data_IF_087796276255
#
_entry.id   IF_087796276255
#
_cell.length_a   1.000
_cell.length_b   1.000
_cell.length_c   1.000
_cell.angle_alpha   90.00
_cell.angle_beta   90.00
_cell.angle_gamma   90.00
#
_symmetry.space_group_name_H-M   'P 1'
#
loop_
_entity.id
_entity.type
_entity.pdbx_description
1 polymer ?
#
# COMPACT_ATOMS: atom_id res chain seq x y z
N UNK A 1 -15.94 -11.94 4.51
CA UNK A 1 -14.88 -11.57 4.10
C UNK A 1 -14.06 -11.26 2.78
N UNK A 2 -13.64 -10.10 2.66
CA UNK A 2 -13.59 -9.28 1.28
C UNK A 2 -12.40 -10.06 1.06
N UNK A 3 -12.60 -10.36 -0.23
CA UNK A 3 -11.28 -11.41 -1.15
C UNK A 3 -10.11 -9.80 -1.46
N UNK A 4 -9.10 -10.41 -1.86
CA UNK A 4 -7.93 -9.79 -2.83
C UNK A 4 -8.03 -9.59 -4.12
N UNK A 5 -7.79 -8.50 -4.49
CA UNK A 5 -8.28 -8.76 -5.93
C UNK A 5 -7.50 -9.67 -6.51
N UNK A 6 -8.10 -10.18 -7.89
CA UNK A 6 -7.35 -11.21 -8.79
C UNK A 6 -6.13 -10.58 -9.04
N UNK A 7 -4.99 -11.70 -9.29
CA UNK A 7 -3.74 -11.61 -10.04
C UNK A 7 -3.63 -11.48 -11.57
N UNK A 8 -3.56 -10.88 -12.00
CA UNK A 8 -2.97 -10.05 -13.86
C UNK A 8 -2.23 -11.02 -14.12
N UNK A 9 -2.20 -11.79 -14.80
CA UNK A 9 -1.08 -12.82 -15.41
C UNK A 9 -0.32 -13.59 -14.38
N UNK A 10 -0.79 -13.81 -13.52
CA UNK A 10 0.41 -14.56 -11.63
C UNK A 10 0.63 -13.46 -11.25
N UNK A 11 0.28 -11.67 -11.65
CA UNK A 11 1.46 -11.01 -11.24
C UNK A 11 0.34 -10.21 -9.88
N UNK A 12 0.58 -9.33 -8.77
CA UNK A 12 -0.51 -8.85 -8.11
C UNK A 12 -0.54 -7.69 -9.19
N UNK A 13 -1.98 -7.26 -9.60
CA UNK A 13 -2.77 -5.86 -10.28
C UNK A 13 -2.22 -5.20 -9.80
N UNK A 14 -2.11 -3.93 -10.65
CA UNK A 14 -1.53 -2.87 -10.51
C UNK A 14 -3.05 -1.47 -10.34
N UNK A 15 -3.03 -1.02 -9.40
CA UNK A 15 -4.36 0.02 -8.80
C UNK A 15 -3.92 0.92 -8.56
N UNK A 16 -4.56 2.47 -8.48
CA UNK A 16 -4.31 3.96 -8.12
C UNK A 16 -4.41 3.63 -6.40
N UNK A 17 -4.43 4.84 -6.27
CA UNK A 17 -4.39 4.98 -4.87
C UNK A 17 -5.64 5.64 -4.45
N UNK A 18 -6.58 5.88 -5.43
CA UNK A 18 -7.84 6.19 -5.18
C UNK A 18 -9.00 5.01 -4.75
N UNK A 19 -8.59 4.06 -5.97
CA UNK A 19 -9.29 2.40 -6.06
C UNK A 19 -8.64 1.65 -4.73
N UNK A 20 -7.83 1.82 -3.81
CA UNK A 20 -6.85 1.57 -3.17
C UNK A 20 -8.02 1.43 -1.70
N UNK A 21 -8.19 3.79 -1.15
CA UNK A 21 -8.76 4.13 -0.53
C UNK A 21 -10.30 3.48 -0.22
N UNK A 22 -10.91 2.97 -1.39
CA UNK A 22 -12.49 2.42 -1.57
C UNK A 22 -12.31 1.23 -1.26
N UNK A 23 -11.36 0.49 -1.25
CA UNK A 23 -11.18 -1.02 -1.84
C UNK A 23 -11.34 -1.16 -0.20
N UNK A 24 -12.92 -2.08 0.21
CA UNK A 24 -13.37 -3.27 1.46
C UNK A 24 -12.61 -4.22 1.95
N UNK A 25 -11.12 -4.36 1.13
CA UNK A 25 -10.11 -4.88 1.82
C UNK A 25 -8.62 -4.48 2.06
N UNK A 26 -9.19 -2.92 1.66
CA UNK A 26 -7.69 -1.87 2.07
C UNK A 26 -7.75 -2.10 4.05
N UNK A 27 -9.10 -2.84 4.95
CA UNK A 27 -9.01 -2.54 5.97
C UNK A 27 -7.47 -3.49 6.69
N UNK A 28 -7.11 -4.70 5.91
CA UNK A 28 -6.67 -5.46 6.17
C UNK A 28 -5.63 -5.52 5.17
N UNK A 29 -5.08 -4.21 5.25
CA UNK A 29 -3.90 -4.02 4.16
C UNK A 29 -3.07 -2.97 4.80
N UNK A 30 -1.37 -3.16 4.20
CA UNK A 30 -0.48 -1.69 4.68
C UNK A 30 -0.29 -1.50 3.41
N UNK A 31 0.13 0.16 3.33
CA UNK A 31 1.19 0.07 1.61
C UNK A 31 2.65 0.17 2.43
N UNK A 32 3.14 -0.11 1.30
CA UNK A 32 5.04 -0.34 2.33
C UNK A 32 5.16 -0.33 0.90
N UNK A 33 7.01 0.09 0.89
CA UNK A 33 8.04 0.85 -0.06
C UNK A 33 8.45 -0.82 -0.33
N UNK A 34 8.60 -1.34 -1.36
CA UNK A 34 9.48 -3.01 -1.37
C UNK A 34 10.38 -2.35 -1.81
N UNK A 35 11.36 -3.74 -2.39
CA UNK A 35 12.94 -3.73 -2.26
C UNK A 35 13.51 -2.94 -3.74
N UNK A 36 12.43 -3.01 -4.72
CA UNK A 36 12.39 -2.75 -6.26
C UNK A 36 11.92 -0.76 -5.62
N UNK A 37 12.25 -0.27 -4.34
CA UNK A 37 11.32 0.77 -4.59
C UNK A 37 10.36 1.48 -5.29
N UNK A 38 9.56 0.39 -4.99
CA UNK A 38 7.73 0.66 -5.65
C UNK A 38 6.71 0.42 -4.61
N UNK A 39 5.87 1.12 -4.53
CA UNK A 39 4.79 0.78 -3.63
C UNK A 39 4.31 -0.21 -3.90
N UNK A 40 3.63 -1.13 -2.64
CA UNK A 40 3.01 -2.03 -2.78
C UNK A 40 2.22 -2.40 -1.43
N UNK A 41 0.49 -3.11 -1.84
CA UNK A 41 -0.49 -3.23 -0.74
C UNK A 41 0.38 -4.70 -0.08
N UNK A 42 0.18 -4.63 1.21
CA UNK A 42 0.45 -6.07 1.76
C UNK A 42 -0.63 -6.39 3.22
N UNK A 43 -1.00 -7.91 2.76
CA UNK A 43 -1.64 -8.05 3.55
C UNK A 43 -0.91 -8.30 5.17
N UNK A 44 -2.16 -7.68 5.82
CA UNK A 44 -0.98 -7.92 7.62
C UNK A 44 -1.88 -8.55 7.92
N UNK A 45 -2.62 -9.20 7.77
CA UNK A 45 -3.72 -10.03 8.44
C UNK A 45 -3.39 -11.34 9.07
N UNK A 46 -2.45 -12.24 8.02
CA UNK A 46 -2.03 -13.55 8.30
C UNK A 46 -0.11 -13.35 8.38
N UNK A 47 0.40 -12.64 9.02
CA UNK A 47 2.08 -12.35 9.01
C UNK A 47 2.73 -13.05 7.43
N UNK A 48 2.08 -13.30 6.17
CA UNK A 48 2.49 -13.80 5.15
C UNK A 48 3.08 -12.29 4.61
N UNK A 49 2.76 -11.33 4.78
CA UNK A 49 3.10 -10.18 4.42
C UNK A 49 2.95 -9.92 2.35
N UNK A 50 2.06 -10.79 2.22
CA UNK A 50 1.57 -11.20 0.63
C UNK A 50 1.94 -9.60 -0.21
N UNK A 51 2.36 -9.66 -0.77
CA UNK A 51 2.09 -8.17 -2.02
C UNK A 51 0.34 -8.87 -2.75
N UNK A 52 -0.68 -7.86 -2.52
CA UNK A 52 -1.87 -8.65 -3.11
C UNK A 52 -1.70 -7.24 -3.82
N UNK A 53 -1.61 -5.91 -3.98
CA UNK A 53 -1.24 -4.97 -5.21
C UNK A 53 0.09 -4.07 -5.08
N UNK A 54 0.11 -3.78 -6.61
CA UNK A 54 0.58 -2.82 -6.92
C UNK A 54 0.20 -1.41 -7.24
N UNK A 55 0.71 -0.28 -6.47
CA UNK A 55 0.05 1.33 -6.43
C UNK A 55 0.96 1.74 -8.07
N UNK A 56 0.21 2.58 -9.03
CA UNK A 56 0.38 3.21 -9.93
C UNK A 56 1.50 4.04 -9.33
N UNK A 57 2.15 4.11 -10.52
CA UNK A 57 3.89 5.32 -10.41
C UNK A 57 2.98 6.85 -10.39
N UNK A 58 1.96 7.51 -11.05
CA UNK A 58 1.28 8.35 -11.31
C UNK A 58 0.76 9.02 -9.36
N UNK A 59 0.93 7.92 -8.59
CA UNK A 59 0.38 8.35 -6.90
C UNK A 59 1.76 7.97 -6.51
N UNK A 60 2.58 7.62 -6.54
CA UNK A 60 4.01 7.74 -5.76
C UNK A 60 4.23 9.11 -5.31
N UNK A 61 4.30 10.45 -6.07
CA UNK A 61 4.39 11.27 -5.63
C UNK A 61 3.28 11.92 -4.17
N UNK A 62 2.23 11.21 -4.31
CA UNK A 62 1.02 11.75 -3.34
C UNK A 62 1.72 10.91 -1.78
N UNK A 63 1.92 9.56 -2.31
CA UNK A 63 2.11 8.88 -1.08
C UNK A 63 3.79 8.92 -0.18
N UNK A 64 4.55 9.46 -1.13
CA UNK A 64 6.07 10.11 -0.85
C UNK A 64 5.60 11.30 0.32
N UNK A 65 4.53 12.51 -0.01
CA UNK A 65 4.08 13.55 0.58
C UNK A 65 3.61 12.86 1.90
N UNK A 66 2.65 11.69 1.99
CA UNK A 66 2.09 11.12 2.98
C UNK A 66 3.14 10.62 3.85
N UNK A 67 4.34 9.80 3.61
CA UNK A 67 5.31 8.80 4.66
C UNK A 67 6.07 10.10 4.62
N UNK A 68 6.67 11.01 4.41
CA UNK A 68 7.01 11.78 4.91
C UNK A 68 6.54 13.15 5.86
N UNK A 69 5.70 13.40 5.72
CA UNK A 69 4.35 14.31 6.89
C UNK A 69 4.14 13.34 7.77
N UNK A 70 3.93 11.90 7.74
CA UNK A 70 3.72 10.79 9.05
C UNK A 70 5.32 10.99 9.42
N UNK A 71 6.22 10.56 9.42
CA UNK A 71 7.27 10.34 9.81
C UNK A 71 7.77 11.88 10.21
N UNK A 72 7.49 13.01 9.90
CA UNK A 72 7.68 14.67 10.52
C UNK A 72 6.86 14.53 11.90
N UNK A 73 5.49 14.44 11.55
CA UNK A 73 4.74 14.20 12.80
C UNK A 73 5.43 13.31 13.76
N UNK A 74 5.31 12.36 13.71
CA UNK A 74 5.86 11.22 14.35
C UNK A 74 7.37 11.74 15.40
N UNK A 75 8.73 12.09 14.58
CA UNK A 75 9.39 13.28 15.10
C UNK A 75 9.48 13.83 16.06
N UNK A 76 7.71 14.84 15.84
CA UNK A 76 7.56 16.00 16.64
C UNK A 76 6.83 15.71 17.71
N UNK A 77 6.34 14.89 17.57
CA UNK A 77 5.35 13.67 18.96
C UNK A 77 6.39 13.18 20.24
N UNK A 78 7.38 13.09 19.66
CA UNK A 78 8.95 12.56 20.80
C UNK A 78 9.68 13.23 20.85
N UNK A 79 9.24 15.02 20.39
CA UNK A 79 10.02 15.84 20.90
C UNK A 79 9.07 16.66 22.52
#
# INVERSE_FOLDING_TARGET
MSAFPAKVNGQPPVISLSSYDEAEWAKNTAIDLNTDMEYVVVDIVDDSHEVVAKIRKEDNETLDKIFKSAKEQFVQQQK
#
